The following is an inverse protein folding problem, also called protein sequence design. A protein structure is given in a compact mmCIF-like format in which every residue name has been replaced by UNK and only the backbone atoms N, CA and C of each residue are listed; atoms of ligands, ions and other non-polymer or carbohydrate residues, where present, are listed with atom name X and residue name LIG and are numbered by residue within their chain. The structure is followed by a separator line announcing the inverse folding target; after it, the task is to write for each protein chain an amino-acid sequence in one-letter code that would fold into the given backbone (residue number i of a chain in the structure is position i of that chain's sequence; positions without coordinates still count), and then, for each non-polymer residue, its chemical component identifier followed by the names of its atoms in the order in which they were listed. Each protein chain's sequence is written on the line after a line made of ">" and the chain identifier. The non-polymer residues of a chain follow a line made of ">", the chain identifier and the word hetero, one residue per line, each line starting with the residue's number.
data_IF_953710042929
#
_entry.id   IF_953710042929
#
_cell.length_a   1.000
_cell.length_b   1.000
_cell.length_c   1.000
_cell.angle_alpha   90.00
_cell.angle_beta   90.00
_cell.angle_gamma   90.00
#
_symmetry.space_group_name_H-M   'P 1'
#
loop_
_entity.id
_entity.type
_entity.pdbx_description
1 polymer ?
#
# COMPACT_ATOMS: atom_id res chain seq x y z
N UNK A 1 -12.81 7.26 -23.24
CA UNK A 1 -12.21 7.38 -22.25
C UNK A 1 -12.42 7.37 -20.10
N UNK A 2 -12.96 6.15 -20.54
CA UNK A 2 -13.71 6.52 -18.73
C UNK A 2 -12.63 6.36 -17.86
N UNK A 3 -12.25 7.85 -17.18
CA UNK A 3 -11.16 8.34 -16.04
C UNK A 3 -11.77 7.03 -15.57
N UNK A 4 -11.38 6.55 -14.69
CA UNK A 4 -11.57 5.69 -13.45
C UNK A 4 -11.04 6.84 -12.38
N UNK A 5 -12.46 7.32 -12.14
CA UNK A 5 -12.49 8.23 -10.90
C UNK A 5 -11.62 8.02 -9.82
N UNK A 6 -10.73 7.62 -9.50
CA UNK A 6 -10.08 8.19 -8.42
C UNK A 6 -8.72 7.93 -8.02
N UNK A 7 -8.24 9.81 -8.12
CA UNK A 7 -6.90 10.13 -8.28
C UNK A 7 -5.96 9.26 -7.49
N UNK A 8 -5.23 8.38 -7.35
CA UNK A 8 -4.48 7.85 -6.16
C UNK A 8 -3.19 9.07 -6.47
N UNK A 9 -3.40 9.10 -5.15
CA UNK A 9 -1.74 10.50 -4.61
C UNK A 9 -0.91 9.60 -3.97
N UNK A 10 0.47 9.84 -4.46
CA UNK A 10 1.55 9.34 -3.99
C UNK A 10 2.06 10.29 -3.02
N UNK A 11 2.01 9.79 -1.79
CA UNK A 11 2.57 11.23 -0.61
C UNK A 11 3.38 10.28 0.33
N UNK A 12 4.58 10.91 1.16
CA UNK A 12 5.80 10.97 1.81
C UNK A 12 5.97 11.64 2.91
N UNK A 13 6.55 11.67 3.60
CA UNK A 13 7.20 12.21 5.51
C UNK A 13 7.92 12.22 5.62
N UNK A 14 9.10 12.86 6.32
CA UNK A 14 10.14 12.12 7.45
C UNK A 14 9.38 12.56 8.81
N UNK A 15 9.93 11.37 9.28
CA UNK A 15 9.27 10.74 10.75
C UNK A 15 10.34 11.97 11.68
N UNK A 16 11.33 12.84 11.22
CA UNK A 16 12.22 12.88 12.14
C UNK A 16 11.87 14.39 12.94
N UNK A 17 11.36 14.33 14.12
CA UNK A 17 10.98 15.57 14.89
C UNK A 17 9.17 15.31 15.12
N UNK A 18 8.98 14.32 14.80
CA UNK A 18 7.44 13.91 15.52
C UNK A 18 7.21 13.55 16.72
N UNK A 19 6.32 14.34 17.54
CA UNK A 19 6.22 14.36 19.47
C UNK A 19 4.95 13.99 19.66
N UNK A 20 4.44 13.42 20.96
CA UNK A 20 3.29 13.23 21.14
C UNK A 20 2.69 14.78 21.71
N UNK A 21 1.64 14.39 21.32
CA UNK A 21 0.55 15.84 22.00
C UNK A 21 -0.95 14.71 22.41
N UNK A 22 -0.84 15.07 24.26
CA UNK A 22 -1.58 13.99 24.53
C UNK A 22 -2.65 14.99 24.79
N UNK A 23 -3.71 14.44 24.30
CA UNK A 23 -5.62 15.17 25.20
C UNK A 23 -6.41 13.97 24.78
N UNK A 24 -7.08 13.93 25.54
CA UNK A 24 -8.08 13.00 26.00
C UNK A 24 -9.50 13.38 25.96
N UNK A 25 -10.30 11.81 24.89
CA UNK A 25 -11.74 11.82 25.20
C UNK A 25 -11.55 10.16 24.96
N UNK A 26 -11.91 9.39 25.39
CA UNK A 26 -12.03 8.18 24.85
C UNK A 26 -11.07 7.22 25.04
N UNK A 27 -10.91 5.43 25.22
CA UNK A 27 -9.60 5.13 25.38
C UNK A 27 -8.96 4.90 23.84
N UNK A 28 -7.58 5.28 23.75
CA UNK A 28 -6.97 5.55 22.45
C UNK A 28 -6.15 4.19 23.09
N UNK A 29 -5.93 3.02 22.19
CA UNK A 29 -5.50 1.81 22.29
C UNK A 29 -4.31 1.38 20.73
N UNK A 30 -3.34 1.01 21.23
CA UNK A 30 -2.34 0.48 20.25
C UNK A 30 -3.17 -0.37 19.58
N UNK A 31 -2.75 -0.57 18.26
CA UNK A 31 -3.68 -1.57 17.37
C UNK A 31 -3.15 -2.98 17.66
N UNK A 32 -3.95 -3.86 17.35
CA UNK A 32 -3.25 -5.57 18.11
C UNK A 32 -3.71 -6.21 16.46
N UNK A 33 -3.49 -7.10 16.65
CA UNK A 33 -3.69 -8.60 15.78
C UNK A 33 -3.84 -9.97 16.16
N UNK A 34 -4.81 -10.03 16.97
CA UNK A 34 -5.42 -10.85 17.51
C UNK A 34 -6.65 -11.19 16.80
N UNK A 35 -7.24 -12.27 16.91
CA UNK A 35 -8.47 -12.86 16.03
C UNK A 35 -9.74 -12.29 16.32
N UNK A 36 -9.58 -11.59 17.81
CA UNK A 36 -10.58 -11.01 18.07
C UNK A 36 -10.96 -9.71 18.19
N UNK A 37 -9.76 -8.90 18.11
CA UNK A 37 -9.33 -7.62 17.40
C UNK A 37 -9.57 -7.44 15.81
N UNK A 38 -8.86 -8.42 14.91
CA UNK A 38 -9.37 -8.22 13.81
C UNK A 38 -10.59 -8.76 13.50
N UNK A 39 -11.77 -9.58 14.33
CA UNK A 39 -12.29 -9.08 13.97
C UNK A 39 -14.04 -7.67 13.92
N UNK A 40 -13.26 -7.14 14.95
CA UNK A 40 -13.70 -5.79 15.18
C UNK A 40 -13.53 -4.89 14.05
N UNK A 41 -12.18 -4.92 13.73
CA UNK A 41 -11.71 -4.26 12.60
C UNK A 41 -12.40 -4.58 10.98
N UNK A 42 -12.76 -5.85 10.81
CA UNK A 42 -13.59 -6.21 9.82
C UNK A 42 -14.95 -5.27 10.19
N UNK A 43 -15.59 -5.36 11.03
CA UNK A 43 -16.90 -4.63 11.65
C UNK A 43 -16.56 -3.49 11.15
N UNK A 44 -16.01 -2.48 11.64
CA UNK A 44 -15.62 -1.28 11.61
C UNK A 44 -15.77 -0.79 9.76
N UNK A 45 -14.50 -1.71 9.38
CA UNK A 45 -14.37 -1.37 7.64
C UNK A 45 -15.52 -1.58 6.66
N UNK A 46 -16.43 -2.54 7.47
CA UNK A 46 -17.77 -2.54 6.56
C UNK A 46 -19.01 -1.85 6.73
N UNK A 47 -18.79 -1.05 7.95
CA UNK A 47 -19.62 -0.02 8.18
C UNK A 47 -19.29 1.03 7.42
N UNK A 48 -17.65 1.12 7.17
CA UNK A 48 -17.17 2.67 6.22
C UNK A 48 -17.42 2.29 4.80
N UNK A 49 -17.08 1.06 4.28
CA UNK A 49 -16.70 0.71 2.80
C UNK A 49 -17.80 -0.20 2.34
N UNK A 50 -19.00 -0.59 3.26
CA UNK A 50 -20.19 -1.64 2.66
C UNK A 50 -19.46 -2.98 3.02
N UNK A 51 -20.38 -4.06 2.55
CA UNK A 51 -20.45 -5.27 3.08
C UNK A 51 -19.24 -5.68 1.92
N UNK A 52 -19.34 -5.54 0.43
CA UNK A 52 -18.43 -5.95 -0.47
C UNK A 52 -17.09 -5.62 -0.12
N UNK A 53 -16.60 -4.96 0.68
CA UNK A 53 -14.96 -4.85 0.75
C UNK A 53 -14.05 -5.88 1.44
N UNK A 54 -13.05 -5.88 0.78
CA UNK A 54 -11.82 -6.70 0.78
C UNK A 54 -11.36 -6.72 1.95
N UNK A 55 -11.95 -6.90 3.25
CA UNK A 55 -11.28 -7.20 5.10
C UNK A 55 -11.92 -8.27 4.81
N UNK A 56 -10.93 -9.33 5.41
CA UNK A 56 -11.86 -10.40 6.45
C UNK A 56 -10.37 -10.94 7.11
N UNK A 57 -10.76 -11.59 7.86
CA UNK A 57 -9.94 -11.67 9.16
C UNK A 57 -8.65 -12.67 8.61
N UNK A 58 -9.01 -13.14 7.75
CA UNK A 58 -7.46 -13.72 6.90
C UNK A 58 -6.55 -12.76 6.46
N UNK A 59 -7.36 -11.82 5.57
CA UNK A 59 -6.89 -11.23 4.75
C UNK A 59 -5.91 -9.51 6.20
N UNK A 60 -6.44 -9.46 6.84
CA UNK A 60 -5.98 -8.66 8.05
C UNK A 60 -5.12 -9.23 8.92
N UNK A 61 -4.89 -10.81 8.83
CA UNK A 61 -4.34 -11.71 10.32
C UNK A 61 -2.93 -11.16 9.01
N UNK A 62 -2.96 -12.05 7.38
CA UNK A 62 -1.75 -11.54 6.66
C UNK A 62 -0.97 -10.04 6.57
N UNK A 63 -2.32 -9.19 6.63
CA UNK A 63 -1.40 -8.22 6.27
C UNK A 63 -0.60 -7.68 7.40
N UNK A 64 -1.39 -7.77 8.78
CA UNK A 64 -0.84 -7.35 9.98
C UNK A 64 0.28 -7.92 10.50
N UNK A 65 -0.03 -9.71 11.09
CA UNK A 65 0.97 -10.46 11.81
C UNK A 65 1.37 -11.06 11.23
N UNK A 66 1.49 -10.71 9.48
CA UNK A 66 2.76 -12.21 8.52
C UNK A 66 3.36 -11.18 7.64
N UNK A 67 3.46 -10.01 7.97
CA UNK A 67 4.39 -9.05 7.16
C UNK A 67 5.90 -9.57 7.68
N UNK A 68 6.57 -10.25 6.73
CA UNK A 68 8.31 -10.03 7.69
C UNK A 68 8.92 -9.35 7.82
N UNK A 69 8.44 -7.87 7.21
CA UNK A 69 9.32 -6.50 7.82
C UNK A 69 8.93 -6.32 9.46
N UNK A 70 8.22 -6.66 9.56
CA UNK A 70 7.29 -6.34 10.89
C UNK A 70 6.20 -6.22 11.16
N UNK A 71 5.33 -6.31 12.57
CA UNK A 71 4.08 -6.97 12.50
C UNK A 71 3.37 -4.86 12.66
N UNK A 72 1.81 -4.75 12.01
CA UNK A 72 1.34 -3.56 12.46
C UNK A 72 2.01 -2.59 13.24
N UNK A 73 1.46 -1.47 13.64
CA UNK A 73 1.91 -0.50 14.30
C UNK A 73 0.46 0.61 14.10
N UNK A 74 -0.13 1.07 15.00
CA UNK A 74 -0.93 2.14 14.75
C UNK A 74 -1.77 2.29 16.31
N UNK A 75 -3.04 3.07 15.59
CA UNK A 75 -3.47 3.70 17.05
C UNK A 75 -5.39 3.47 16.70
N UNK A 76 -6.00 2.67 17.59
CA UNK A 76 -7.54 2.29 17.42
C UNK A 76 -8.07 3.97 18.97
N UNK A 77 -9.29 3.92 18.52
CA UNK A 77 -10.16 4.98 18.93
C UNK A 77 -11.67 3.83 20.01
N UNK A 78 -11.48 3.62 21.01
CA UNK A 78 -12.53 2.59 21.58
C UNK A 78 -13.61 3.47 22.32
N UNK A 79 -14.81 3.51 22.00
CA UNK A 79 -15.95 3.68 22.49
C UNK A 79 -16.29 2.55 23.21
N UNK A 80 -16.89 3.20 24.15
CA UNK A 80 -17.39 2.76 25.57
C UNK A 80 -18.52 1.07 25.11
N UNK A 81 -19.37 1.90 24.22
CA UNK A 81 -20.73 1.04 23.78
C UNK A 81 -20.29 0.51 22.56
N UNK A 82 -19.67 0.66 21.62
CA UNK A 82 -19.71 0.62 20.27
C UNK A 82 -18.38 -0.08 19.82
N UNK A 83 -17.17 -0.30 20.43
CA UNK A 83 -16.03 -0.84 20.89
C UNK A 83 -15.24 -0.11 19.45
N UNK A 84 -14.28 -0.82 19.24
CA UNK A 84 -13.48 0.19 18.27
C UNK A 84 -14.15 0.84 16.69
N UNK A 85 -14.39 2.18 17.16
CA UNK A 85 -14.95 2.90 15.90
C UNK A 85 -14.15 4.35 15.26
N UNK A 86 -12.85 3.69 15.52
CA UNK A 86 -11.75 4.66 14.45
C UNK A 86 -10.50 3.73 14.90
N UNK A 87 -9.63 3.36 13.51
CA UNK A 87 -8.51 2.75 13.41
C UNK A 87 -7.27 3.34 12.29
N UNK A 88 -6.30 3.43 12.43
CA UNK A 88 -5.35 4.47 11.97
C UNK A 88 -4.43 3.26 11.85
N UNK A 89 -3.76 2.42 10.72
CA UNK A 89 -2.51 1.53 11.02
C UNK A 89 -1.35 2.03 9.80
N UNK A 90 -0.33 1.40 10.22
CA UNK A 90 0.85 1.12 9.36
C UNK A 90 1.28 -0.15 9.39
N UNK A 91 2.17 0.09 8.30
CA UNK A 91 2.63 -1.58 8.32
C UNK A 91 4.53 -1.00 8.20
N UNK A 92 5.43 -1.92 8.40
CA UNK A 92 6.25 -1.86 8.19
C UNK A 92 6.79 -2.23 6.59
N UNK A 93 7.63 -1.13 6.23
CA UNK A 93 7.60 -1.28 4.46
C UNK A 93 8.76 -0.53 3.85
N UNK A 94 9.81 -1.16 4.02
CA UNK A 94 11.38 -0.70 3.71
C UNK A 94 11.59 -0.06 2.11
N UNK A 95 11.99 1.16 2.27
CA UNK A 95 12.19 1.80 1.05
C UNK A 95 13.38 1.86 0.90
N UNK A 96 14.18 2.41 -0.72
CA UNK A 96 14.89 3.11 -0.88
C UNK A 96 14.81 4.49 -1.69
N UNK A 97 15.47 5.19 -1.45
CA UNK A 97 15.57 6.76 -1.80
C UNK A 97 16.83 7.43 -2.54
N UNK A 98 16.58 7.83 -3.51
CA UNK A 98 17.89 7.45 -4.65
C UNK A 98 18.90 6.34 -4.47
N UNK A 99 18.37 5.50 -4.08
CA UNK A 99 19.45 4.17 -3.81
C UNK A 99 19.63 4.08 -2.37
N UNK A 100 19.46 5.00 -1.10
CA UNK A 100 20.19 4.63 0.17
C UNK A 100 18.40 3.68 0.68
N UNK A 101 18.47 2.73 1.50
CA UNK A 101 17.69 1.89 2.34
C UNK A 101 17.46 3.05 3.48
N UNK A 102 16.11 2.73 3.42
CA UNK A 102 15.62 3.64 4.80
C UNK A 102 14.24 2.75 5.08
N UNK A 103 14.36 3.17 6.81
CA UNK A 103 13.46 2.57 7.27
C UNK A 103 11.92 3.24 7.25
N UNK A 104 10.96 2.66 6.66
CA UNK A 104 9.93 3.49 6.41
C UNK A 104 8.78 2.52 6.89
N UNK A 105 7.44 3.13 6.96
CA UNK A 105 6.21 2.39 7.20
C UNK A 105 4.89 2.83 6.25
N UNK A 106 4.21 2.18 5.75
CA UNK A 106 3.37 1.96 4.96
C UNK A 106 2.26 2.65 5.82
N UNK A 107 1.36 3.95 5.20
CA UNK A 107 -0.15 3.80 6.18
C UNK A 107 -1.11 3.48 4.98
N UNK A 108 -1.74 3.03 5.66
CA UNK A 108 -2.89 1.85 5.37
C UNK A 108 -3.98 1.63 6.01
N UNK A 109 -5.23 1.15 5.57
CA UNK A 109 -6.62 0.83 6.27
C UNK A 109 -6.76 1.64 7.35
N UNK A 110 -6.75 3.14 6.54
CA UNK A 110 -7.65 4.05 8.08
C UNK A 110 -8.57 3.87 8.07
N UNK A 111 -9.68 4.03 9.37
CA UNK A 111 -11.48 4.73 9.07
C UNK A 111 -11.72 4.79 10.28
N UNK A 112 -12.97 5.64 10.21
CA UNK A 112 -13.52 5.90 11.29
C UNK A 112 -15.18 5.70 10.84
N UNK A 113 -15.97 5.07 11.98
CA UNK A 113 -17.20 4.78 11.47
C UNK A 113 -17.69 5.90 11.50
N UNK A 114 -18.95 5.98 10.61
CA UNK A 114 -19.70 6.91 10.22
C UNK A 114 -20.49 7.79 11.26
N UNK A 115 -20.80 7.65 12.37
CA UNK A 115 -21.33 8.43 14.23
C UNK A 115 -20.25 9.35 14.44
N UNK A 116 -18.87 8.88 13.98
CA UNK A 116 -17.79 9.34 14.69
C UNK A 116 -16.62 10.61 13.96
N UNK A 117 -17.53 10.34 12.66
CA UNK A 117 -16.35 11.70 11.78
C UNK A 117 -16.77 13.18 12.41
N UNK A 118 -16.03 13.97 11.21
CA UNK A 118 -15.96 15.03 11.54
C UNK A 118 -15.45 15.28 13.38
N UNK A 119 -14.91 14.53 14.15
CA UNK A 119 -14.57 14.73 15.59
C UNK A 119 -12.76 14.87 15.90
N UNK A 120 -12.19 14.85 14.66
CA UNK A 120 -10.60 14.92 14.25
C UNK A 120 -9.96 13.65 14.70
N UNK A 121 -10.69 12.35 14.57
CA UNK A 121 -10.22 10.76 15.16
C UNK A 121 -8.91 10.94 14.11
N UNK A 122 -9.08 10.77 12.85
CA UNK A 122 -8.01 10.49 11.95
C UNK A 122 -6.79 11.22 12.04
N UNK A 123 -7.12 12.62 12.18
CA UNK A 123 -6.00 13.31 12.44
C UNK A 123 -5.11 12.97 13.99
N UNK A 124 -5.91 12.66 14.50
CA UNK A 124 -5.07 12.76 15.86
C UNK A 124 -4.41 11.06 15.92
N UNK A 125 -5.13 10.06 15.72
CA UNK A 125 -4.87 8.85 15.36
C UNK A 125 -3.41 8.52 14.65
N UNK A 126 -3.35 9.47 13.21
CA UNK A 126 -2.09 9.48 12.41
C UNK A 126 -1.41 9.85 13.24
N UNK A 127 -1.32 11.02 13.94
CA UNK A 127 -0.34 11.83 14.55
C UNK A 127 0.65 11.38 15.37
N UNK A 128 -0.11 9.95 16.68
CA UNK A 128 0.02 9.15 17.73
C UNK A 128 0.24 7.98 16.59
N UNK A 129 0.16 7.79 15.43
CA UNK A 129 0.97 6.87 14.30
C UNK A 129 2.33 6.61 14.43
N UNK A 130 2.11 8.32 13.60
CA UNK A 130 3.71 8.35 13.26
C UNK A 130 4.95 9.01 14.61
N UNK A 131 4.01 9.63 15.30
CA UNK A 131 5.02 9.60 16.56
C UNK A 131 5.46 8.15 16.93
N UNK A 132 4.67 7.28 17.42
CA UNK A 132 5.00 5.79 17.72
C UNK A 132 5.69 5.07 16.23
N UNK A 133 5.89 5.40 15.32
CA UNK A 133 6.81 4.98 14.52
C UNK A 133 8.22 5.37 14.50
N UNK A 134 8.23 7.05 14.95
CA UNK A 134 9.08 7.83 15.19
C UNK A 134 10.05 7.10 15.86
N UNK A 135 9.24 7.18 17.36
CA UNK A 135 10.06 6.20 18.48
C UNK A 135 10.48 5.33 18.30
N UNK A 136 9.66 4.22 17.24
CA UNK A 136 10.09 2.87 16.87
C UNK A 136 11.67 2.67 15.88
N UNK A 137 11.95 3.92 15.26
CA UNK A 137 13.09 3.73 14.64
C UNK A 137 12.81 4.39 13.20
N UNK A 138 11.78 4.43 12.76
CA UNK A 138 11.16 4.47 11.50
C UNK A 138 11.54 5.56 10.49
N UNK A 139 12.40 6.33 9.71
CA UNK A 139 12.90 7.74 9.07
C UNK A 139 11.26 7.77 8.35
N UNK A 140 10.56 7.51 7.49
CA UNK A 140 9.36 7.54 6.88
C UNK A 140 8.21 7.06 6.83
N UNK A 141 7.53 7.72 6.53
CA UNK A 141 6.07 7.30 6.52
C UNK A 141 5.79 7.94 5.07
N UNK A 142 4.61 7.04 4.23
CA UNK A 142 4.59 7.07 3.18
C UNK A 142 2.98 6.59 2.57
N UNK A 143 2.31 6.96 2.11
CA UNK A 143 0.61 6.36 1.36
C UNK A 143 0.58 6.69 0.07
N UNK A 144 -0.76 5.83 0.11
CA UNK A 144 -1.71 6.05 -1.97
C UNK A 144 -2.73 6.61 -1.11
N UNK A 145 -2.88 7.66 -0.58
CA UNK A 145 -4.13 7.98 0.11
C UNK A 145 -5.23 8.29 -1.35
N UNK A 146 -6.61 8.11 -0.94
CA UNK A 146 -7.99 8.58 -1.92
C UNK A 146 -8.12 10.27 -1.47
N UNK A 147 -8.88 10.85 -2.52
CA UNK A 147 -9.02 11.82 -2.50
C UNK A 147 -9.48 12.50 -1.32
N UNK A 148 -10.55 11.71 -0.63
CA UNK A 148 -10.95 12.52 0.62
C UNK A 148 -10.08 11.90 1.99
N UNK A 149 -8.95 11.20 1.97
CA UNK A 149 -7.66 11.57 3.13
C UNK A 149 -6.84 12.24 2.91
N UNK A 150 -6.34 12.66 1.76
CA UNK A 150 -5.25 13.87 1.16
C UNK A 150 -5.48 14.60 1.66
N UNK A 151 -6.24 15.75 2.06
CA UNK A 151 -6.21 17.16 2.51
C UNK A 151 -6.05 16.98 4.03
N UNK A 152 -6.80 15.81 4.60
CA UNK A 152 -5.56 15.41 5.73
C UNK A 152 -4.70 15.27 6.13
N UNK A 153 -4.10 14.73 5.19
CA UNK A 153 -2.28 14.20 5.38
C UNK A 153 -1.35 15.43 5.14
N UNK A 154 -2.13 15.54 3.75
CA UNK A 154 -0.69 16.93 3.09
C UNK A 154 -1.01 18.67 4.02
N UNK A 155 -2.31 18.40 4.04
CA UNK A 155 -2.44 20.16 5.33
C UNK A 155 -2.04 20.01 6.89
N UNK A 156 -2.63 18.71 7.23
CA UNK A 156 -2.72 18.92 8.42
C UNK A 156 -1.44 17.60 9.42
N UNK A 157 -1.20 16.64 8.56
CA UNK A 157 -0.28 16.04 8.83
C UNK A 157 1.71 16.08 8.25
N UNK A 158 1.56 17.22 7.29
CA UNK A 158 2.68 17.72 6.54
C UNK A 158 3.01 16.65 5.71
N UNK A 159 2.36 16.15 5.05
CA UNK A 159 2.81 15.09 3.98
C UNK A 159 3.34 15.53 3.18
N UNK A 160 3.89 15.59 1.87
CA UNK A 160 4.53 16.29 0.77
C UNK A 160 3.89 15.40 -0.55
N UNK A 161 3.25 15.85 -1.46
CA UNK A 161 2.73 15.02 -2.19
C UNK A 161 4.17 14.95 -3.56
N UNK A 162 4.45 13.92 -3.73
CA UNK A 162 5.50 12.89 -4.64
C UNK A 162 4.72 13.19 -5.85
N UNK A 163 3.74 12.94 -6.67
CA UNK A 163 3.63 12.27 -7.68
C UNK A 163 1.96 11.99 -7.78
N UNK A 164 0.89 12.21 -8.70
CA UNK A 164 -0.30 11.47 -9.21
C UNK A 164 -0.20 10.45 -9.86
N UNK A 165 -0.98 9.38 -9.07
CA UNK A 165 -0.44 7.79 -10.04
C UNK A 165 -1.58 7.88 -11.21
N UNK A 166 -1.01 8.23 -12.31
CA UNK A 166 -2.03 7.58 -13.25
C UNK A 166 -2.44 5.77 -13.14
N UNK A 167 -3.63 5.68 -13.67
CA UNK A 167 -4.19 4.46 -14.35
C UNK A 167 -4.42 4.53 -15.38
N UNK A 168 -4.01 2.81 -16.18
CA UNK A 168 -3.75 2.78 -17.66
C UNK A 168 -4.18 1.83 -17.81
N UNK A 169 -4.84 1.35 -18.74
CA UNK A 169 -5.37 0.25 -19.54
C UNK A 169 -4.18 0.01 -20.86
N UNK A 170 -3.53 -0.81 -20.60
CA UNK A 170 -2.42 -0.96 -21.63
C UNK A 170 -2.90 -2.31 -22.22
N UNK A 171 -3.26 -2.31 -23.70
CA UNK A 171 -4.09 -3.32 -24.82
C UNK A 171 -2.77 -4.07 -25.49
N UNK A 172 -1.27 -3.21 -25.10
CA UNK A 172 -0.02 -3.91 -26.01
C UNK A 172 0.72 -4.34 -25.03
N UNK A 173 2.03 -5.06 -24.62
CA UNK A 173 3.10 -5.33 -23.70
C UNK A 173 3.59 -4.34 -23.46
N UNK A 174 3.18 -3.70 -22.47
CA UNK A 174 3.83 -2.65 -21.97
C UNK A 174 5.13 -2.81 -21.41
N UNK A 175 6.40 -2.64 -22.02
CA UNK A 175 7.63 -2.50 -21.15
C UNK A 175 8.09 -1.45 -20.71
N UNK A 176 8.38 -1.58 -19.47
CA UNK A 176 9.09 -0.82 -18.23
C UNK A 176 10.84 -0.62 -19.07
N UNK A 177 11.46 0.74 -19.36
CA UNK A 177 12.53 0.73 -19.30
C UNK A 177 13.16 0.31 -18.24
N UNK A 178 14.02 -1.24 -18.66
CA UNK A 178 14.94 -1.41 -17.28
C UNK A 178 15.80 -0.02 -16.66
N UNK A 179 15.72 0.22 -15.29
CA UNK A 179 16.47 1.39 -15.10
C UNK A 179 18.11 1.60 -14.78
N UNK A 180 18.43 -0.05 -15.02
CA UNK A 180 19.96 -0.51 -14.82
C UNK A 180 20.22 -0.35 -16.53
N UNK A 181 19.86 -1.04 -17.03
CA UNK A 181 20.46 -1.50 -18.34
C UNK A 181 20.61 -0.48 -19.25
N UNK A 182 20.14 1.18 -19.20
CA UNK A 182 20.20 2.15 -20.07
C UNK A 182 21.07 3.02 -19.47
N UNK A 183 21.32 2.75 -18.55
CA UNK A 183 22.08 4.53 -17.50
C UNK A 183 21.02 5.35 -17.16
N UNK A 184 19.37 4.66 -16.83
CA UNK A 184 18.70 5.60 -16.35
C UNK A 184 18.95 5.89 -15.39
N UNK A 185 18.42 7.10 -14.37
CA UNK A 185 18.82 7.36 -13.30
C UNK A 185 18.27 6.82 -11.97
N UNK A 186 18.42 6.17 -11.16
CA UNK A 186 18.22 4.81 -9.92
C UNK A 186 16.60 5.46 -9.67
N UNK A 187 15.47 5.02 -9.74
CA UNK A 187 14.36 5.12 -9.69
C UNK A 187 14.44 6.30 -7.98
N UNK A 188 14.25 7.45 -8.07
CA UNK A 188 13.94 8.14 -6.53
C UNK A 188 13.16 7.66 -5.63
N UNK A 189 12.26 7.01 -5.66
CA UNK A 189 11.76 5.85 -5.02
C UNK A 189 11.51 4.65 -5.34
N UNK A 190 11.57 4.19 -4.44
CA UNK A 190 11.38 2.65 -4.50
C UNK A 190 11.26 1.68 -3.53
N UNK A 191 10.29 0.69 -3.69
CA UNK A 191 9.75 -0.27 -2.53
C UNK A 191 11.07 -1.42 -2.45
N UNK A 192 11.91 -1.58 -1.20
CA UNK A 192 12.55 -2.70 -1.03
C UNK A 192 12.21 -4.29 -0.94
N UNK A 193 12.29 -5.13 -1.86
CA UNK A 193 11.98 -6.06 -1.82
C UNK A 193 13.19 -7.52 -1.06
N UNK A 194 12.39 -8.38 -0.66
CA UNK A 194 13.13 -9.07 0.05
C UNK A 194 12.77 -10.79 -0.74
N UNK A 195 13.23 -12.07 -0.47
CA UNK A 195 12.50 -13.15 -0.90
C UNK A 195 11.14 -13.33 0.25
N UNK A 196 11.41 -13.12 1.44
CA UNK A 196 10.34 -13.44 2.01
C UNK A 196 9.19 -12.33 1.83
N UNK A 197 9.24 -10.80 1.71
CA UNK A 197 8.31 -9.88 1.31
C UNK A 197 8.09 -9.87 -0.02
N UNK A 198 8.68 -10.67 -1.04
CA UNK A 198 7.49 -11.03 -1.86
C UNK A 198 7.11 -12.92 -1.98
N UNK A 199 7.38 -13.45 -1.24
CA UNK A 199 6.89 -14.79 -0.73
C UNK A 199 5.12 -14.42 0.07
N UNK A 200 5.56 -13.26 1.00
CA UNK A 200 4.55 -13.04 2.03
C UNK A 200 3.40 -11.96 0.93
N UNK A 201 3.98 -11.29 0.05
CA UNK A 201 3.32 -10.39 -0.86
C UNK A 201 2.62 -11.64 -1.90
N UNK A 202 2.81 -12.18 -2.27
CA UNK A 202 2.07 -13.51 -3.61
C UNK A 202 1.33 -14.48 -2.68
N UNK A 203 1.24 -14.04 -1.19
CA UNK A 203 0.56 -15.10 -0.52
C UNK A 203 -1.12 -14.20 0.57
N UNK A 204 -0.86 -12.94 -0.81
CA UNK A 204 -2.30 -12.44 -0.40
C UNK A 204 -3.71 -13.66 -0.47
N UNK A 205 -4.38 -13.55 0.62
CA UNK A 205 -5.32 -14.43 0.84
C UNK A 205 -6.49 -13.98 -0.48
N UNK A 206 -6.36 -12.47 -0.87
CA UNK A 206 -7.54 -11.99 -1.46
C UNK A 206 -6.97 -11.91 -3.08
N UNK A 207 -5.96 -12.53 -3.18
CA UNK A 207 -5.11 -12.57 -4.43
C UNK A 207 -4.88 -13.69 -5.01
N UNK A 208 -4.90 -13.88 -6.39
CA UNK A 208 -4.53 -15.25 -7.08
C UNK A 208 -3.62 -14.57 -7.57
N UNK A 209 -2.08 -14.40 -7.43
CA UNK A 209 -0.97 -14.48 -8.28
C UNK A 209 -0.37 -15.06 -9.23
N UNK A 210 0.05 -14.64 -10.13
CA UNK A 210 0.42 -15.26 -11.37
C UNK A 210 1.78 -14.64 -11.54
N UNK A 211 2.99 -15.09 -11.84
CA UNK A 211 4.43 -14.82 -11.79
C UNK A 211 5.14 -15.32 -13.04
N UNK A 212 6.00 -14.57 -13.94
CA UNK A 212 6.48 -14.95 -15.11
C UNK A 212 7.88 -14.25 -14.78
N UNK A 213 8.77 -14.98 -15.23
CA UNK A 213 10.40 -14.24 -14.97
C UNK A 213 10.40 -13.73 -16.54
N UNK A 214 10.35 -12.57 -16.33
CA UNK A 214 10.72 -12.01 -18.25
C UNK A 214 12.09 -11.79 -18.32
N UNK A 215 12.98 -11.71 -17.87
CA UNK A 215 14.46 -11.86 -17.83
C UNK A 215 15.59 -12.23 -16.36
N UNK A 216 16.10 -12.70 -16.00
CA UNK A 216 16.37 -12.89 -14.97
C UNK A 216 17.11 -11.58 -14.17
N UNK A 217 16.58 -10.87 -14.20
CA UNK A 217 16.49 -9.46 -13.29
C UNK A 217 15.13 -9.10 -12.83
N UNK A 218 14.21 -9.43 -13.95
CA UNK A 218 12.56 -8.96 -13.96
C UNK A 218 11.71 -9.96 -13.45
N UNK A 219 11.20 -9.67 -12.78
CA UNK A 219 9.68 -10.67 -12.24
C UNK A 219 8.34 -9.89 -12.54
N UNK A 220 7.44 -10.35 -13.85
CA UNK A 220 6.49 -10.00 -13.81
C UNK A 220 5.35 -10.69 -12.97
N UNK A 221 4.53 -9.72 -12.89
CA UNK A 221 3.69 -10.04 -11.36
C UNK A 221 2.20 -9.92 -12.23
N UNK A 222 0.78 -10.53 -12.27
CA UNK A 222 -0.35 -10.14 -12.79
C UNK A 222 -1.19 -11.20 -11.14
N UNK A 223 -2.02 -9.81 -10.99
CA UNK A 223 -3.20 -10.23 -10.03
C UNK A 223 -4.53 -9.70 -10.28
N UNK A 224 -5.76 -9.78 -9.62
CA UNK A 224 -6.63 -9.28 -9.77
C UNK A 224 -7.13 -7.67 -10.41
N UNK A 225 -7.72 -7.48 -10.73
CA UNK A 225 -7.88 -5.87 -11.43
C UNK A 225 -9.01 -5.73 -11.34
N UNK A 226 -9.34 -4.55 -11.86
CA UNK A 226 -10.93 -3.73 -11.78
C UNK A 226 -12.45 -4.42 -12.27
N UNK A 227 -11.59 -5.49 -12.97
CA UNK A 227 -12.89 -6.03 -13.72
C UNK A 227 -12.06 -7.43 -14.46
N UNK A 228 -13.11 -8.61 -13.96
CA UNK A 228 -12.42 -10.07 -14.61
C UNK A 228 -11.42 -9.85 -15.72
N UNK A 229 -11.66 -9.10 -17.00
CA UNK A 229 -10.20 -9.26 -17.93
C UNK A 229 -9.55 -8.06 -18.26
N UNK A 230 -9.38 -7.62 -17.16
CA UNK A 230 -8.33 -6.47 -16.69
C UNK A 230 -7.48 -7.16 -15.57
N UNK A 231 -6.61 -7.87 -15.37
CA UNK A 231 -5.38 -7.71 -14.68
C UNK A 231 -4.97 -6.49 -14.23
N UNK A 232 -4.78 -6.42 -12.98
CA UNK A 232 -3.53 -5.63 -12.43
C UNK A 232 -1.94 -6.32 -12.95
N UNK A 233 -1.28 -5.40 -13.28
CA UNK A 233 0.20 -5.84 -13.54
C UNK A 233 1.30 -4.97 -13.06
N UNK A 234 2.04 -5.31 -12.60
CA UNK A 234 3.18 -5.21 -12.12
C UNK A 234 4.25 -6.00 -12.59
N UNK A 235 5.77 -5.18 -12.75
CA UNK A 235 7.08 -5.28 -12.88
C UNK A 235 7.81 -5.05 -12.09
N UNK A 236 8.37 -6.14 -11.21
CA UNK A 236 9.62 -6.17 -9.59
C UNK A 236 10.74 -6.51 -10.61
N UNK A 237 11.90 -5.43 -10.34
CA UNK A 237 13.33 -5.49 -10.34
C UNK A 237 13.82 -6.95 -9.61
N UNK A 238 14.48 -7.46 -9.67
CA UNK A 238 15.51 -8.60 -9.01
C UNK A 238 17.14 -7.71 -8.51
N UNK A 239 17.01 -7.36 -7.56
CA UNK A 239 18.68 -7.79 -7.49
C UNK A 239 19.17 -9.12 -6.87
N UNK A 240 20.26 -8.99 -6.98
CA UNK A 240 21.35 -9.90 -6.59
C UNK A 240 21.19 -11.05 -5.25
N UNK A 241 20.55 -10.00 -4.37
CA UNK A 241 20.07 -10.81 -3.38
C UNK A 241 18.52 -11.57 -3.55
N UNK A 242 17.80 -11.14 -3.86
CA UNK A 242 16.33 -12.05 -4.58
C UNK A 242 16.93 -13.10 -5.51
N UNK A 243 18.05 -14.26 -5.66
CA UNK A 243 17.89 -15.13 -6.10
C UNK A 243 18.60 -15.98 -5.26
N UNK A 244 18.07 -17.89 -5.53
CA UNK A 244 17.01 -17.91 -6.03
C UNK A 244 16.15 -17.88 -6.22
N UNK A 245 15.00 -17.61 -6.56
CA UNK A 245 13.53 -17.28 -6.57
C UNK A 245 13.16 -19.20 -6.71
N UNK A 246 13.91 -19.96 -6.27
CA UNK A 246 13.29 -21.15 -6.40
C UNK A 246 11.47 -21.42 -6.07
N UNK A 247 10.83 -21.95 -7.07
CA UNK A 247 9.40 -22.49 -6.29
C UNK A 247 8.29 -21.46 -5.92
N UNK A 248 8.89 -19.93 -6.12
CA UNK A 248 7.61 -18.76 -6.29
C UNK A 248 7.17 -18.73 -7.43
N UNK A 249 6.82 -19.39 -8.37
CA UNK A 249 6.56 -19.73 -10.07
C UNK A 249 5.82 -20.67 -10.40
N UNK A 250 4.24 -20.20 -10.30
CA UNK A 250 3.52 -21.45 -11.23
C UNK A 250 3.71 -20.69 -12.60
N UNK A 251 3.83 -21.20 -13.49
CA UNK A 251 4.15 -20.99 -14.89
C UNK A 251 2.95 -20.40 -15.16
N UNK A 252 2.75 -19.28 -16.18
CA UNK A 252 1.37 -18.90 -16.56
C UNK A 252 0.59 -19.73 -17.62
N UNK A 253 -0.61 -20.69 -17.39
CA UNK A 253 -1.09 -20.87 -18.19
C UNK A 253 -1.27 -20.03 -20.15
N UNK A 254 -1.64 -20.44 -21.00
CA UNK A 254 -1.59 -19.68 -22.51
C UNK A 254 -2.11 -18.02 -21.92
N UNK A 255 -1.64 -17.36 -22.06
CA UNK A 255 -2.05 -15.85 -21.74
C UNK A 255 -2.05 -15.35 -23.65
N UNK A 256 -3.52 -15.80 -23.81
CA UNK A 256 -4.65 -14.93 -24.78
C UNK A 256 -4.30 -13.39 -24.16
N UNK A 257 -4.12 -12.47 -25.24
CA UNK A 257 -4.35 -11.05 -24.93
C UNK A 257 -4.92 -10.53 -24.22
N UNK A 258 -4.62 -9.89 -22.68
CA UNK A 258 -5.34 -9.56 -21.94
C UNK A 258 -4.63 -7.83 -21.41
N UNK A 259 -5.88 -7.20 -21.81
CA UNK A 259 -5.51 -5.50 -21.24
C UNK A 259 -4.63 -5.48 -19.56
N UNK A 260 -3.72 -4.91 -19.87
CA UNK A 260 -3.07 -4.27 -18.23
C UNK A 260 -3.37 -3.27 -17.61
N UNK A 261 -3.32 -3.39 -16.16
CA UNK A 261 -3.77 -1.67 -15.87
C UNK A 261 -2.49 -1.35 -14.73
N UNK A 262 -1.94 -0.82 -15.72
CA UNK A 262 -0.29 0.07 -15.08
C UNK A 262 -1.34 0.99 -13.82
N UNK A 263 -0.43 1.12 -12.66
CA UNK A 263 -0.60 2.59 -11.61
C UNK A 263 0.93 2.96 -11.92
N UNK A 264 0.75 3.63 -12.18
CA UNK A 264 2.46 4.62 -11.95
C UNK A 264 2.34 5.90 -12.41
N UNK A 265 3.30 6.34 -12.63
CA UNK A 265 3.93 7.84 -13.32
C UNK A 265 4.28 7.72 -14.48
N UNK A 266 3.65 8.05 -15.79
CA UNK A 266 4.01 7.97 -17.40
C UNK A 266 5.35 8.16 -17.36
N UNK A 267 6.09 7.31 -18.47
CA UNK A 267 7.35 7.22 -18.84
C UNK A 267 7.44 8.65 -19.47
N UNK A 268 8.03 9.73 -19.45
CA UNK A 268 8.02 10.35 -20.66
C UNK A 268 8.09 10.02 -21.97
N UNK A 269 7.64 10.39 -23.31
CA UNK A 269 7.29 9.77 -24.42
C UNK A 269 6.26 8.65 -24.83
N UNK A 270 5.33 7.98 -23.70
CA UNK A 270 4.59 7.38 -24.18
C UNK A 270 3.23 7.64 -24.96
N UNK A 271 3.26 7.28 -26.23
CA UNK A 271 2.11 7.45 -26.95
C UNK A 271 0.81 6.92 -26.48
N UNK A 272 -0.30 7.90 -25.77
CA UNK A 272 -1.11 7.18 -25.57
C UNK A 272 -2.42 6.59 -27.08
N UNK A 273 -2.52 5.62 -26.84
CA UNK A 273 -3.92 5.50 -28.29
C UNK A 273 -4.93 6.10 -27.61
N UNK A 274 -5.15 7.31 -29.30
CA UNK A 274 -6.39 7.83 -29.04
C UNK A 274 -7.35 6.26 -29.81
N UNK A 275 -8.55 6.36 -28.44
CA UNK A 275 -9.49 5.70 -28.25
C UNK A 275 -10.28 6.43 -29.12
N UNK A 276 -10.81 6.92 -30.29
CA UNK A 276 -11.94 7.54 -31.15
C UNK A 276 -13.22 6.26 -30.47
#
# INVERSE_FOLDING_TARGET
>A
PARLASERIFIIISLHGFSREEACLGSIEKVKHDRATLSSYVRLFKSCYGEASKFSVEYLDWLYAKNPAGPVMGFDYVDREKGIVAHYACIPAPIAIHGEKMNAVLALNTATHPDFQGQGLFTKLASMAFAGAADAGYDYAYGVPNAQATPGLTGRQGFRLVCSLDADICLLPYRRPNPTADGEPVAAFQRIWSVDALQWRLSDPNARWRTKLRDPNTLQVWGPGPAPFVPTYEEIFLNADLRPLDGLFAPPGPMAFTPKLHLGKRPPGGVTPNVS
#
